data_IF_136243675068
#
_entry.id   IF_136243675068
#
_cell.length_a   1.000
_cell.length_b   1.000
_cell.length_c   1.000
_cell.angle_alpha   90.00
_cell.angle_beta   90.00
_cell.angle_gamma   90.00
#
_symmetry.space_group_name_H-M   'P 1'
#
loop_
_entity.id
_entity.type
_entity.pdbx_description
1 polymer ?
#
# COMPACT_ATOMS: atom_id res chain seq x y z
N UNK A 1 1.71 -3.84 26.64
CA UNK A 1 1.31 -4.42 25.21
C UNK A 1 1.05 -2.89 24.32
N UNK A 2 2.04 -2.32 23.58
CA UNK A 2 2.35 -1.56 22.77
C UNK A 2 1.32 -1.58 21.68
N UNK A 3 0.30 -0.37 21.52
CA UNK A 3 -0.61 0.10 20.45
C UNK A 3 -0.10 -0.17 19.23
N UNK A 4 -0.77 -0.65 18.29
CA UNK A 4 -0.78 -0.74 16.46
C UNK A 4 -0.15 1.15 16.35
N UNK A 5 0.92 1.15 15.83
CA UNK A 5 1.45 2.70 15.20
C UNK A 5 0.80 3.03 13.95
N UNK A 6 -0.40 4.52 14.24
CA UNK A 6 -0.38 4.68 12.87
C UNK A 6 0.24 5.52 11.75
N UNK A 7 -0.53 4.87 10.86
CA UNK A 7 0.38 5.13 9.36
C UNK A 7 -0.23 6.73 8.76
N UNK A 8 1.16 7.35 9.00
CA UNK A 8 1.08 8.76 8.59
C UNK A 8 1.90 9.35 7.22
N UNK A 9 2.07 10.09 7.21
CA UNK A 9 2.83 10.79 5.87
C UNK A 9 4.73 10.38 6.34
N UNK A 10 4.81 10.20 7.40
CA UNK A 10 6.16 9.87 7.43
C UNK A 10 6.59 8.22 7.77
N UNK A 11 5.64 7.56 8.04
CA UNK A 11 5.49 6.13 7.90
C UNK A 11 6.62 5.25 6.35
N UNK A 12 7.47 4.63 6.48
CA UNK A 12 7.73 3.61 5.50
C UNK A 12 6.87 2.27 5.35
N UNK A 13 5.99 2.42 4.75
CA UNK A 13 5.44 0.87 4.75
C UNK A 13 6.46 -0.20 4.12
N UNK A 14 5.95 -1.17 4.44
CA UNK A 14 6.70 -2.18 3.51
C UNK A 14 5.53 -3.75 3.77
N UNK A 15 5.52 -4.07 3.08
CA UNK A 15 4.57 -5.89 2.73
C UNK A 15 4.96 -6.44 3.45
N UNK A 16 4.03 -7.01 4.26
CA UNK A 16 4.46 -8.11 5.57
C UNK A 16 5.05 -9.70 4.77
N UNK A 17 5.78 -10.38 5.14
CA UNK A 17 6.76 -11.21 4.76
C UNK A 17 5.96 -11.96 4.47
N UNK A 18 4.62 -12.12 5.18
CA UNK A 18 3.47 -13.30 4.65
C UNK A 18 2.66 -12.98 3.18
N UNK A 19 2.74 -11.78 2.38
CA UNK A 19 2.10 -11.32 1.94
C UNK A 19 2.90 -11.46 0.51
N UNK A 20 2.52 -11.77 -0.75
CA UNK A 20 3.15 -11.44 -2.13
C UNK A 20 2.47 -10.46 -2.74
N UNK A 21 2.97 -9.73 -3.84
CA UNK A 21 2.22 -9.25 -4.87
C UNK A 21 2.68 -9.87 -6.25
N UNK A 22 1.66 -10.46 -6.82
CA UNK A 22 1.63 -10.85 -8.16
C UNK A 22 0.76 -10.45 -9.47
N UNK A 23 1.42 -10.66 -10.68
CA UNK A 23 0.62 -10.30 -11.52
C UNK A 23 -0.12 -11.37 -11.80
N UNK A 24 -1.48 -11.51 -12.21
CA UNK A 24 -2.17 -12.36 -12.70
C UNK A 24 -2.59 -12.26 -14.03
N UNK A 25 -1.92 -13.14 -14.86
CA UNK A 25 -2.14 -12.68 -16.45
C UNK A 25 -3.64 -13.13 -17.46
N UNK A 26 -3.80 -14.04 -16.41
CA UNK A 26 -5.06 -14.26 -17.12
C UNK A 26 -6.63 -13.30 -16.48
N UNK A 27 -6.36 -12.55 -15.58
CA UNK A 27 -7.03 -11.35 -15.62
C UNK A 27 -6.93 -10.61 -16.03
N UNK A 28 -5.11 -10.12 -16.08
CA UNK A 28 -4.83 -8.78 -15.98
C UNK A 28 -4.79 -7.83 -15.03
N UNK A 29 -4.69 -8.13 -13.65
CA UNK A 29 -4.96 -7.80 -12.39
C UNK A 29 -4.09 -8.43 -11.51
N UNK A 30 -3.70 -7.39 -10.51
CA UNK A 30 -2.40 -7.63 -9.65
C UNK A 30 -3.20 -7.99 -8.57
N UNK A 31 -2.55 -9.32 -8.06
CA UNK A 31 -3.11 -10.03 -6.76
C UNK A 31 -2.27 -9.58 -5.41
N UNK A 32 -3.15 -9.55 -4.33
CA UNK A 32 -2.35 -9.48 -3.07
C UNK A 32 -2.40 -11.15 -2.73
N UNK A 33 -1.57 -12.37 -2.50
CA UNK A 33 -1.39 -13.62 -2.06
C UNK A 33 -1.03 -13.50 -0.27
N UNK A 34 -1.83 -13.67 0.01
CA UNK A 34 -1.60 -14.08 1.48
C UNK A 34 -1.88 -15.52 2.23
N UNK A 35 -1.78 -16.20 3.41
CA UNK A 35 -2.01 -17.37 3.45
C UNK A 35 -3.65 -17.80 3.54
N UNK A 36 -3.69 -18.77 3.10
CA UNK A 36 -4.99 -19.23 2.41
C UNK A 36 -5.81 -18.08 1.82
N UNK A 37 -5.31 -16.92 1.36
CA UNK A 37 -6.42 -15.89 0.43
C UNK A 37 -5.59 -15.32 -0.19
N UNK A 38 -6.48 -14.16 -1.05
CA UNK A 38 -5.97 -13.75 -1.98
C UNK A 38 -6.69 -11.92 -2.25
N UNK A 39 -6.18 -11.36 -2.58
CA UNK A 39 -7.15 -9.75 -2.82
C UNK A 39 -6.34 -9.22 -4.19
N UNK A 40 -7.78 -9.40 -4.93
CA UNK A 40 -7.73 -8.77 -6.47
C UNK A 40 -7.68 -7.05 -5.92
N UNK A 41 -6.88 -6.55 -6.45
CA UNK A 41 -6.25 -5.15 -6.44
C UNK A 41 -6.24 -4.28 -8.27
N UNK A 42 -6.99 -2.93 -7.27
CA UNK A 42 -7.60 -2.45 -8.21
C UNK A 42 -6.08 -1.71 -8.50
N UNK A 43 -5.62 -0.88 -9.94
CA UNK A 43 -4.45 0.16 -10.15
C UNK A 43 -3.89 0.31 -9.57
N UNK A 44 -4.40 1.70 -8.58
CA UNK A 44 -4.34 2.25 -7.74
C UNK A 44 -3.27 1.54 -6.70
N UNK A 45 -4.22 0.38 -5.82
CA UNK A 45 -3.96 -0.14 -4.92
C UNK A 45 -2.62 -1.31 -5.34
N UNK A 46 -2.48 -1.29 -6.48
CA UNK A 46 -1.37 -2.36 -7.02
C UNK A 46 -0.03 -1.24 -7.13
N UNK A 47 -0.05 0.50 -7.98
CA UNK A 47 0.75 0.99 -7.26
C UNK A 47 1.25 1.14 -6.06
N UNK A 48 0.48 1.09 -5.44
CA UNK A 48 0.84 1.63 -3.95
C UNK A 48 1.76 0.50 -3.28
N UNK A 49 1.46 -0.60 -3.59
CA UNK A 49 1.89 -1.74 -2.92
C UNK A 49 3.14 -1.91 -4.03
N UNK A 50 3.61 -1.33 -5.08
CA UNK A 50 4.56 -1.91 -5.61
C UNK A 50 5.81 -0.69 -5.06
N UNK A 51 5.29 0.38 -3.89
CA UNK A 51 5.85 1.07 -3.69
C UNK A 51 6.13 0.89 -2.24
N UNK A 52 5.94 -0.32 -1.31
CA UNK A 52 6.04 -0.33 -0.14
C UNK A 52 7.08 -1.34 0.01
N UNK A 53 8.36 -0.89 -0.19
CA UNK A 53 9.53 -1.34 -0.11
C UNK A 53 10.36 -1.15 1.23
N UNK A 54 9.80 -0.29 2.10
CA UNK A 54 10.50 0.58 3.10
C UNK A 54 11.57 1.36 2.66
N UNK A 55 11.53 1.80 1.29
CA UNK A 55 12.28 2.76 1.15
C UNK A 55 11.87 3.88 0.91
N UNK A 56 10.81 4.04 0.67
CA UNK A 56 9.84 5.58 0.43
C UNK A 56 8.44 5.79 1.64
N UNK A 57 8.33 7.52 2.10
CA UNK A 57 7.42 7.29 2.86
C UNK A 57 6.38 7.45 2.18
N UNK A 58 5.25 7.27 3.65
CA UNK A 58 4.26 7.51 2.20
C UNK A 58 3.87 8.97 1.74
N UNK A 59 4.42 9.85 2.14
CA UNK A 59 4.05 11.47 1.19
C UNK A 59 4.49 11.26 0.37
N UNK A 60 5.97 10.72 0.01
CA UNK A 60 6.90 9.86 -1.35
C UNK A 60 5.66 9.09 -1.79
N UNK A 61 5.28 8.33 -1.76
CA UNK A 61 4.08 7.29 -2.21
C UNK A 61 3.21 8.24 -3.29
N UNK A 62 2.75 9.31 -2.52
CA UNK A 62 1.54 10.36 -2.20
C UNK A 62 1.75 10.84 -3.60
N UNK A 63 3.13 11.86 -3.55
CA UNK A 63 4.15 12.38 -4.56
C UNK A 63 3.53 11.83 -5.92
N UNK A 64 3.95 10.45 -5.83
CA UNK A 64 4.38 9.71 -7.34
C UNK A 64 3.14 9.17 -7.51
N UNK A 65 1.80 9.23 -6.86
CA UNK A 65 0.65 8.70 -7.55
C UNK A 65 -0.23 10.15 -7.57
N UNK A 66 0.47 11.60 -7.03
CA UNK A 66 -0.41 12.43 -7.63
C UNK A 66 -0.34 12.70 -8.87
N UNK A 67 1.30 12.26 -9.13
CA UNK A 67 2.06 12.80 -10.29
C UNK A 67 1.12 11.90 -11.56
N UNK A 68 1.47 10.54 -11.41
CA UNK A 68 0.43 9.51 -12.28
C UNK A 68 -0.85 9.50 -12.63
N UNK A 69 -1.62 10.01 -11.53
CA UNK A 69 -3.55 10.09 -11.39
C UNK A 69 -3.71 11.73 -11.63
N UNK A 70 -2.85 12.47 -11.94
CA UNK A 70 -3.18 13.61 -12.57
C UNK A 70 -4.33 14.08 -13.57
N UNK A 71 -5.09 15.01 -13.28
CA UNK A 71 -5.11 15.94 -12.65
C UNK A 71 -5.94 15.59 -11.17
N UNK A 72 -6.25 14.66 -10.82
CA UNK A 72 -6.62 14.37 -9.50
C UNK A 72 -6.34 15.22 -8.52
N UNK A 73 -6.56 15.81 -7.21
CA UNK A 73 -6.10 16.63 -6.48
C UNK A 73 -5.37 15.84 -5.90
N UNK A 74 -3.81 16.29 -5.17
CA UNK A 74 -3.02 15.26 -4.05
C UNK A 74 -3.52 14.77 -2.86
N UNK A 75 -4.46 15.82 -2.40
CA UNK A 75 -5.41 15.47 -1.05
C UNK A 75 -6.38 14.80 -1.18
N UNK A 76 -6.77 14.44 -2.71
CA UNK A 76 -7.64 13.21 -2.69
C UNK A 76 -6.97 12.00 -2.70
N UNK A 77 -5.88 11.82 -3.27
CA UNK A 77 -4.84 10.77 -3.39
C UNK A 77 -4.24 10.31 -2.27
N UNK A 78 -3.85 11.39 -1.04
CA UNK A 78 -3.68 11.02 -0.09
C UNK A 78 -4.28 10.40 0.85
N UNK A 79 -6.04 10.78 0.50
CA UNK A 79 -6.75 10.51 1.58
C UNK A 79 -6.87 8.40 1.15
N UNK A 80 -6.75 8.81 0.04
CA UNK A 80 -7.08 7.00 -0.39
C UNK A 80 -5.99 6.33 -0.37
N UNK A 81 -4.83 6.91 -0.75
CA UNK A 81 -3.25 6.11 0.01
C UNK A 81 -3.56 5.77 1.63
N UNK A 82 -3.88 6.49 2.10
CA UNK A 82 -3.83 6.25 3.85
C UNK A 82 -4.94 5.78 4.25
N UNK A 83 -5.82 5.75 3.78
CA UNK A 83 -7.12 4.68 4.08
C UNK A 83 -6.68 3.66 3.58
N UNK A 84 -6.37 3.56 2.30
CA UNK A 84 -5.71 2.13 2.07
C UNK A 84 -4.50 1.12 2.63
N UNK A 85 -3.51 2.08 3.35
CA UNK A 85 -2.81 1.25 3.86
C UNK A 85 -2.80 1.12 4.96
N UNK A 86 -3.86 2.04 6.01
CA UNK A 86 -4.37 1.78 7.38
C UNK A 86 -5.12 0.60 7.36
N UNK A 87 -5.99 0.08 6.20
CA UNK A 87 -6.79 -1.16 6.13
C UNK A 87 -5.68 -2.28 5.90
N UNK A 88 -4.69 -2.49 5.17
CA UNK A 88 -3.73 -3.27 5.39
C UNK A 88 -2.93 -3.49 6.15
N UNK A 89 -2.59 -2.35 6.95
CA UNK A 89 -2.43 -2.66 8.22
C UNK A 89 -2.89 -3.28 9.23
N UNK A 90 -4.04 -3.41 9.56
CA UNK A 90 -5.31 -3.59 10.25
C UNK A 90 -5.31 -4.96 9.92
N UNK A 91 -5.24 -5.68 9.01
CA UNK A 91 -5.11 -7.03 8.38
C UNK A 91 -3.55 -7.46 8.62
N UNK A 92 -2.46 -6.71 8.83
CA UNK A 92 -1.24 -6.94 9.07
C UNK A 92 -0.68 -7.43 8.08
N UNK A 93 -0.86 -6.97 6.67
CA UNK A 93 0.09 -7.20 5.12
C UNK A 93 1.04 -6.14 5.05
N UNK A 94 0.67 -4.81 6.16
CA UNK A 94 1.51 -3.59 5.84
C UNK A 94 2.32 -3.53 6.89
N UNK A 95 3.26 -3.62 7.65
CA UNK A 95 4.19 -3.05 8.57
C UNK A 95 4.80 -1.84 7.78
N UNK A 96 5.63 -1.34 9.16
CA UNK A 96 6.35 -0.29 9.34
C UNK A 96 8.02 -0.77 8.88
N UNK A 97 8.62 0.23 8.35
CA UNK A 97 10.10 -0.66 7.78
C UNK A 97 11.22 -0.82 9.06
N UNK A 98 10.61 -0.18 10.37
CA UNK A 98 11.30 -0.12 11.90
C UNK A 98 10.74 -1.20 12.34
N UNK A 99 10.32 -1.99 12.18
CA UNK A 99 9.19 -2.81 13.03
C UNK A 99 10.03 -4.41 13.56
#
# INVERSE_FOLDING_TARGET
MSEPRAITADSRPVVAAKARLRWDARTSRHLLLYPERGLILNPTAADVLQLCTGEHTVGAIVDRLADKYAPQPREAVEREVLAFLANMADRGLIRHQDD
#
